data_IF_983386948109
#
_entry.id   IF_983386948109
#
_cell.length_a   1.000
_cell.length_b   1.000
_cell.length_c   1.000
_cell.angle_alpha   90.00
_cell.angle_beta   90.00
_cell.angle_gamma   90.00
#
_symmetry.space_group_name_H-M   'P 1'
#
loop_
_entity.id
_entity.type
_entity.pdbx_description
1 polymer ?
#
# COMPACT_ATOMS: atom_id res chain seq x y z
N UNK A 1 -6.07 7.98 3.73
CA UNK A 1 -4.94 9.11 3.38
C UNK A 1 -6.07 10.29 3.33
N UNK A 2 -7.35 10.22 3.05
CA UNK A 2 -8.06 10.89 3.29
C UNK A 2 -8.12 11.53 4.86
N UNK A 3 -8.12 10.63 5.66
CA UNK A 3 -7.78 11.47 6.95
C UNK A 3 -6.65 12.59 7.54
N UNK A 4 -5.90 12.13 6.65
CA UNK A 4 -4.12 12.70 6.64
C UNK A 4 -4.49 13.63 5.59
N UNK A 5 -4.84 14.33 4.91
CA UNK A 5 -5.32 15.50 3.90
C UNK A 5 -6.18 15.90 4.81
N UNK A 6 -7.56 15.78 5.21
CA UNK A 6 -8.56 16.43 5.88
C UNK A 6 -7.86 16.98 7.40
N UNK A 7 -6.81 16.37 8.02
CA UNK A 7 -6.35 17.18 9.33
C UNK A 7 -5.09 17.89 8.88
N UNK A 8 -4.03 17.71 7.76
CA UNK A 8 -3.33 18.47 6.90
C UNK A 8 -4.26 20.13 6.67
N UNK A 9 -5.21 20.19 6.42
CA UNK A 9 -5.86 21.22 5.44
C UNK A 9 -6.63 22.19 6.97
N UNK A 10 -7.18 20.92 8.34
CA UNK A 10 -7.34 22.06 9.60
C UNK A 10 -6.04 22.54 10.35
N UNK A 11 -4.80 22.39 9.47
CA UNK A 11 -3.31 22.39 10.50
C UNK A 11 -3.71 21.45 11.69
N UNK A 12 -3.90 20.55 11.67
CA UNK A 12 -3.85 19.74 13.22
C UNK A 12 -2.59 19.01 13.24
N UNK A 13 -1.73 19.77 13.54
CA UNK A 13 -0.40 18.89 13.56
C UNK A 13 -0.32 18.12 14.22
N UNK A 14 -0.62 18.37 15.56
CA UNK A 14 -1.01 16.65 16.48
C UNK A 14 -1.65 15.40 15.96
N UNK A 15 -2.41 15.43 14.96
CA UNK A 15 -3.10 14.67 14.41
C UNK A 15 -2.53 14.25 13.29
N UNK A 16 -1.72 15.06 12.43
CA UNK A 16 -1.17 14.82 11.52
C UNK A 16 0.03 13.58 11.88
N UNK A 17 0.04 13.87 13.00
CA UNK A 17 2.02 13.23 13.89
C UNK A 17 1.49 11.85 14.25
N UNK A 18 -0.06 11.84 14.99
CA UNK A 18 -0.71 10.47 15.22
C UNK A 18 -0.87 9.76 13.82
N UNK A 19 -1.34 10.68 12.79
CA UNK A 19 -1.65 9.51 11.74
C UNK A 19 -0.33 8.70 10.78
N UNK A 20 0.59 9.85 10.94
CA UNK A 20 1.73 9.03 10.25
C UNK A 20 2.42 8.46 11.31
N UNK A 21 2.76 8.04 12.27
CA UNK A 21 2.96 7.12 13.24
C UNK A 21 1.98 5.87 13.29
N UNK A 22 0.79 5.72 12.81
CA UNK A 22 -0.39 4.92 13.03
C UNK A 22 0.13 4.33 11.63
N UNK A 23 0.37 4.89 10.44
CA UNK A 23 0.74 4.53 9.39
C UNK A 23 2.33 3.53 9.76
N UNK A 24 3.25 4.10 10.26
CA UNK A 24 4.48 3.10 10.51
C UNK A 24 4.35 1.99 10.94
N UNK A 25 3.44 1.91 12.06
CA UNK A 25 2.94 0.96 12.74
C UNK A 25 2.14 0.09 12.18
N UNK A 26 1.36 0.40 11.46
CA UNK A 26 0.41 -0.77 10.23
C UNK A 26 1.55 -1.21 9.34
N UNK A 27 2.45 -0.79 8.76
CA UNK A 27 3.54 -0.87 7.83
C UNK A 27 4.70 -1.95 8.33
N UNK A 28 5.18 -1.77 9.66
CA UNK A 28 5.76 -2.90 10.63
C UNK A 28 5.15 -3.92 10.70
N UNK A 29 3.50 -3.95 11.28
CA UNK A 29 2.78 -5.14 12.04
C UNK A 29 2.67 -6.43 10.52
N UNK A 30 2.39 -5.67 9.12
CA UNK A 30 2.11 -6.03 8.18
C UNK A 30 3.31 -7.00 8.04
N UNK A 31 4.43 -6.02 7.43
CA UNK A 31 5.96 -6.86 7.44
C UNK A 31 6.57 -7.85 8.18
N UNK A 32 5.92 -7.76 10.22
CA UNK A 32 6.50 -8.67 11.00
C UNK A 32 5.20 -10.11 10.21
N UNK A 33 3.70 -9.59 9.94
CA UNK A 33 3.35 -10.84 9.99
C UNK A 33 3.48 -11.58 8.44
N UNK A 34 4.15 -10.97 7.66
CA UNK A 34 4.91 -11.46 6.34
C UNK A 34 5.82 -12.42 6.47
N UNK A 35 6.61 -11.97 7.08
CA UNK A 35 7.71 -13.08 7.87
C UNK A 35 7.29 -13.65 8.78
N UNK A 36 6.86 -14.32 9.70
CA UNK A 36 5.74 -15.02 10.62
C UNK A 36 4.98 -16.12 9.66
N UNK A 37 4.19 -15.45 8.59
CA UNK A 37 3.68 -16.35 7.33
C UNK A 37 4.72 -17.23 7.06
N UNK A 38 5.56 -16.41 6.21
CA UNK A 38 6.96 -17.09 5.70
C UNK A 38 7.92 -17.86 6.27
N UNK A 39 7.04 -18.50 7.57
CA UNK A 39 8.64 -19.02 8.55
C UNK A 39 8.30 -20.73 8.38
N UNK A 40 7.09 -20.91 7.19
CA UNK A 40 6.99 -22.67 7.23
C UNK A 40 8.25 -22.99 5.68
N UNK A 41 8.22 -23.87 6.03
CA UNK A 41 9.17 -24.34 4.95
C UNK A 41 9.08 -24.19 3.41
N UNK A 42 10.20 -23.97 2.33
CA UNK A 42 9.25 -24.17 1.28
C UNK A 42 8.67 -25.21 0.59
N UNK A 43 9.23 -26.56 0.83
CA UNK A 43 8.58 -27.68 0.25
C UNK A 43 6.67 -28.20 1.23
N UNK A 44 6.70 -27.24 2.35
CA UNK A 44 5.62 -27.63 2.60
C UNK A 44 4.95 -26.23 2.20
N UNK A 45 5.34 -24.81 1.71
CA UNK A 45 4.81 -24.00 1.25
C UNK A 45 4.07 -25.00 -0.30
N UNK A 46 5.37 -25.58 -0.88
CA UNK A 46 4.15 -25.91 -1.84
C UNK A 46 3.18 -27.04 -1.88
N UNK A 47 3.42 -27.88 -0.70
CA UNK A 47 2.50 -29.31 -1.29
C UNK A 47 1.40 -28.92 -0.18
N UNK A 48 1.83 -28.31 0.67
CA UNK A 48 0.65 -27.82 2.06
C UNK A 48 -0.07 -26.55 1.80
N UNK A 49 0.43 -25.52 1.23
CA UNK A 49 -0.67 -24.35 2.13
C UNK A 49 -0.80 -23.58 0.67
N UNK A 50 0.22 -23.95 -0.49
CA UNK A 50 -0.10 -23.55 -1.86
C UNK A 50 -1.66 -24.02 -2.78
N UNK A 51 -1.52 -25.32 -2.51
CA UNK A 51 -2.97 -26.00 -2.92
C UNK A 51 -3.69 -25.35 -2.52
N UNK A 52 -4.20 -25.40 -1.15
CA UNK A 52 -5.31 -24.65 -0.20
C UNK A 52 -5.30 -23.09 -1.25
N UNK A 53 -4.63 -22.17 -1.72
CA UNK A 53 -5.23 -21.02 -2.25
C UNK A 53 -5.28 -21.08 -3.61
N UNK A 54 -5.19 -22.45 -4.46
CA UNK A 54 -5.77 -22.81 -5.93
C UNK A 54 -6.71 -23.83 -5.84
N UNK A 55 -7.52 -23.69 -7.26
CA UNK A 55 -8.53 -24.66 -7.59
C UNK A 55 -8.61 -25.91 -6.87
N UNK A 56 -9.52 -26.81 -6.31
CA UNK A 56 -11.13 -26.42 -6.25
C UNK A 56 -11.08 -25.06 -4.77
N UNK A 57 -9.96 -25.21 -4.17
CA UNK A 57 -10.25 -24.50 -2.91
C UNK A 57 -10.44 -22.83 -2.57
N UNK A 58 -9.71 -22.41 -3.92
CA UNK A 58 -10.31 -21.17 -4.03
C UNK A 58 -10.98 -21.08 -5.33
N UNK A 59 -12.26 -20.18 -5.53
CA UNK A 59 -12.97 -20.33 -6.79
C UNK A 59 -12.70 -19.33 -7.38
N UNK A 60 -11.24 -18.82 -7.94
CA UNK A 60 -10.48 -17.61 -8.39
C UNK A 60 -9.73 -18.14 -8.93
N UNK A 61 -9.03 -18.16 -10.57
CA UNK A 61 -7.85 -18.48 -10.92
C UNK A 61 -7.01 -17.52 -10.91
N UNK A 62 -7.10 -16.39 -10.30
CA UNK A 62 -6.58 -14.91 -10.24
C UNK A 62 -5.91 -14.25 -8.60
N UNK A 63 -6.51 -15.49 -7.55
CA UNK A 63 -6.28 -15.87 -6.42
C UNK A 63 -4.74 -14.72 -5.88
N UNK A 64 -5.02 -13.56 -5.28
CA UNK A 64 -3.84 -12.50 -5.28
C UNK A 64 -4.05 -11.79 -3.31
N UNK A 65 -3.33 -11.41 -2.70
CA UNK A 65 -3.11 -10.35 -1.73
C UNK A 65 -3.32 -9.11 -2.27
N UNK A 66 -3.09 -8.87 -3.92
CA UNK A 66 -3.23 -7.49 -4.40
C UNK A 66 -4.81 -7.36 -4.53
N UNK A 67 -5.57 -8.21 -4.91
CA UNK A 67 -6.84 -8.38 -4.62
C UNK A 67 -7.88 -8.43 -3.61
N UNK A 68 -7.26 -8.30 -2.43
CA UNK A 68 -8.10 -7.56 -1.05
C UNK A 68 -8.98 -5.98 -1.40
N UNK A 69 -9.74 -6.01 -1.02
CA UNK A 69 -11.07 -4.54 -1.20
C UNK A 69 -9.67 -3.72 -0.32
N UNK A 70 -9.09 -3.87 0.67
CA UNK A 70 -8.07 -2.84 1.72
C UNK A 70 -7.32 -2.66 0.40
N UNK A 71 -6.38 -3.42 -0.34
CA UNK A 71 -5.33 -3.09 -0.72
C UNK A 71 -5.77 -2.37 -2.22
N UNK A 72 -7.23 -2.47 -2.37
CA UNK A 72 -7.17 -1.63 -3.60
C UNK A 72 -7.32 -0.39 -3.22
N UNK A 73 -7.96 -0.33 -2.16
CA UNK A 73 -8.31 0.72 -1.57
C UNK A 73 -7.56 1.90 -1.08
N UNK A 74 -6.85 1.41 -0.41
CA UNK A 74 -5.59 1.98 0.27
C UNK A 74 -4.84 2.78 -1.30
N UNK A 75 -4.36 1.83 -2.22
CA UNK A 75 -3.44 2.40 -3.32
C UNK A 75 -4.49 3.36 -4.23
N UNK A 76 -5.50 3.38 -4.53
CA UNK A 76 -6.49 4.20 -5.28
C UNK A 76 -6.52 5.41 -4.02
N UNK A 77 -6.75 5.33 -2.55
CA UNK A 77 -6.48 6.47 -2.25
C UNK A 77 -4.68 7.08 -2.00
N UNK A 78 -3.64 6.50 -2.73
CA UNK A 78 -2.73 7.15 -2.27
C UNK A 78 -2.51 7.57 -3.97
N UNK A 79 -2.87 6.90 -4.42
CA UNK A 79 -3.10 7.81 -5.78
C UNK A 79 -3.72 9.11 -5.89
N UNK A 80 -5.18 9.22 -5.52
CA UNK A 80 -5.97 10.39 -5.56
C UNK A 80 -5.08 11.38 -4.87
N UNK A 81 -4.09 11.28 -3.84
CA UNK A 81 -3.87 12.02 -2.99
C UNK A 81 -2.35 12.42 -3.40
N UNK A 82 -1.53 11.92 -4.64
CA UNK A 82 -0.53 12.27 -5.03
C UNK A 82 -0.04 13.63 -4.94
N UNK A 83 1.55 13.34 -3.44
CA UNK A 83 1.65 15.14 -3.61
C UNK A 83 1.83 15.43 -2.36
N UNK A 84 0.26 14.49 -1.54
CA UNK A 84 0.26 14.97 -0.31
C UNK A 84 1.36 14.79 0.59
N UNK A 85 2.18 13.92 0.43
CA UNK A 85 3.48 14.04 1.61
C UNK A 85 4.73 14.57 1.27
N UNK A 86 4.57 15.68 0.25
CA UNK A 86 5.36 17.12 0.17
C UNK A 86 4.54 18.26 0.74
N UNK A 87 3.69 17.72 1.01
CA UNK A 87 2.66 19.00 1.92
C UNK A 87 3.13 18.73 3.61
N UNK A 88 3.88 17.52 4.10
CA UNK A 88 3.80 17.20 5.22
C UNK A 88 5.26 17.97 5.91
N UNK A 89 4.37 19.25 7.13
CA UNK A 89 5.47 20.17 8.02
C UNK A 89 6.74 19.69 8.11
N UNK A 90 8.04 20.46 8.16
CA UNK A 90 9.26 19.99 8.14
C UNK A 90 9.56 19.71 9.78
N UNK A 91 8.57 20.12 10.61
CA UNK A 91 8.75 19.62 12.18
C UNK A 91 8.11 18.34 12.44
N UNK A 92 7.65 17.60 11.75
CA UNK A 92 7.17 15.85 11.15
C UNK A 92 7.91 15.19 10.67
N UNK A 93 9.38 15.59 9.80
CA UNK A 93 10.15 15.39 9.23
C UNK A 93 10.51 13.78 9.93
N UNK A 94 10.69 13.77 10.98
CA UNK A 94 10.82 12.43 11.74
C UNK A 94 10.03 11.09 12.28
N UNK A 95 8.69 11.83 12.31
CA UNK A 95 7.51 10.64 11.97
C UNK A 95 7.21 10.41 10.60
N UNK A 96 7.25 11.50 9.50
CA UNK A 96 7.35 11.31 8.04
C UNK A 96 8.84 9.65 7.66
N UNK A 97 9.57 9.85 8.10
CA UNK A 97 10.92 9.32 7.85
C UNK A 97 10.98 8.10 8.55
N UNK A 98 9.90 7.79 9.67
CA UNK A 98 9.90 6.61 10.46
C UNK A 98 8.64 5.66 9.23
N UNK A 99 7.53 6.62 9.05
CA UNK A 99 6.72 6.35 7.79
C UNK A 99 7.52 5.28 6.71
N UNK A 100 8.74 5.59 6.15
CA UNK A 100 9.51 5.69 4.46
C UNK A 100 10.05 4.79 5.26
N UNK A 101 10.91 4.25 6.30
CA UNK A 101 11.66 3.22 6.75
C UNK A 101 10.80 1.84 6.60
N UNK A 102 9.37 2.05 7.66
CA UNK A 102 8.33 0.96 7.51
C UNK A 102 8.05 0.66 6.31
N UNK A 103 7.35 1.53 5.08
CA UNK A 103 7.29 1.26 3.93
C UNK A 103 8.34 0.15 3.37
N UNK A 104 9.68 0.67 3.34
CA UNK A 104 10.86 -0.07 2.98
C UNK A 104 10.88 -1.76 3.91
N UNK A 105 10.35 -0.94 4.96
CA UNK A 105 10.55 -2.56 5.81
C UNK A 105 9.49 -3.60 5.08
N UNK A 106 8.09 -3.72 5.25
CA UNK A 106 7.40 -3.79 4.51
C UNK A 106 7.91 -4.50 3.20
N UNK A 107 7.96 -3.82 1.87
CA UNK A 107 8.29 -4.02 0.97
C UNK A 107 9.89 -5.13 0.43
N UNK A 108 10.44 -5.00 1.83
CA UNK A 108 11.75 -5.72 1.88
C UNK A 108 11.17 -7.17 2.54
N UNK A 109 10.07 -6.95 3.48
CA UNK A 109 9.20 -8.41 4.32
C UNK A 109 8.67 -9.28 2.97
N UNK A 110 8.38 -8.23 2.23
CA UNK A 110 7.07 -9.35 0.79
C UNK A 110 8.25 -9.71 -0.05
N UNK A 111 9.37 -8.96 -0.72
CA UNK A 111 10.57 -9.85 -1.66
C UNK A 111 11.46 -10.67 -0.50
N UNK A 112 11.98 -10.90 0.68
CA UNK A 112 11.91 -11.76 1.29
C UNK A 112 11.22 -13.02 1.30
N UNK A 113 10.35 -12.97 1.57
CA UNK A 113 9.27 -13.91 1.20
C UNK A 113 9.12 -14.92 0.36
N UNK A 114 8.75 -13.63 -0.99
CA UNK A 114 8.38 -14.06 -2.07
C UNK A 114 9.31 -14.91 -3.09
N UNK A 115 10.79 -14.25 -2.70
CA UNK A 115 12.19 -14.89 -3.00
C UNK A 115 12.17 -16.54 -2.68
N UNK A 116 11.92 -16.56 -0.94
CA UNK A 116 11.81 -17.29 -0.55
C UNK A 116 10.61 -19.04 -0.95
N UNK A 117 9.78 -18.63 -1.51
CA UNK A 117 8.73 -19.39 -2.64
C UNK A 117 9.14 -19.43 -3.48
N UNK A 118 10.73 -19.29 -4.50
CA UNK A 118 10.53 -19.01 -5.79
C UNK A 118 10.28 -18.07 -6.47
N UNK A 119 9.91 -16.95 -6.21
CA UNK A 119 9.31 -15.86 -6.75
C UNK A 119 10.26 -15.39 -7.85
N UNK A 120 11.32 -15.69 -7.91
CA UNK A 120 12.83 -15.70 -8.70
C UNK A 120 12.58 -16.46 -10.25
N UNK A 121 11.79 -17.60 -9.95
CA UNK A 121 11.61 -18.61 -11.01
C UNK A 121 10.23 -18.90 -11.93
N UNK A 122 9.78 -18.56 -10.70
CA UNK A 122 8.19 -18.64 -10.65
C UNK A 122 7.29 -17.61 -10.72
N UNK A 123 5.95 -17.33 -11.33
CA UNK A 123 5.36 -15.85 -11.48
C UNK A 123 4.65 -16.37 -10.14
N UNK A 124 3.48 -15.45 -9.52
CA UNK A 124 2.53 -15.20 -8.43
C UNK A 124 1.13 -16.17 -8.99
N UNK A 125 0.50 -16.45 -8.07
CA UNK A 125 -1.25 -17.01 -8.37
C UNK A 125 -1.41 -16.46 -8.87
N UNK A 126 -1.55 -15.35 -9.24
CA UNK A 126 -2.36 -14.24 -10.26
C UNK A 126 -1.54 -14.72 -11.86
N UNK A 127 -0.42 -14.22 -11.89
CA UNK A 127 0.40 -14.37 -13.39
C UNK A 127 1.51 -14.84 -12.87
N UNK A 128 1.25 -16.38 -13.65
CA UNK A 128 2.42 -17.02 -13.57
C UNK A 128 3.58 -17.30 -14.82
N UNK A 129 3.68 -16.46 -15.74
CA UNK A 129 4.19 -15.85 -17.20
C UNK A 129 5.26 -14.97 -16.63
N UNK A 130 5.18 -13.96 -15.52
CA UNK A 130 6.19 -13.08 -15.21
C UNK A 130 6.58 -13.85 -14.03
N UNK A 131 8.13 -13.22 -13.52
CA UNK A 131 8.37 -13.25 -12.39
C UNK A 131 7.96 -12.70 -11.59
N UNK A 132 7.91 -13.40 -10.14
CA UNK A 132 7.06 -12.38 -8.85
C UNK A 132 7.81 -11.21 -8.62
N UNK A 133 9.28 -11.53 -8.71
CA UNK A 133 10.06 -10.70 -7.67
C UNK A 133 10.29 -9.14 -8.48
N UNK A 134 10.01 -9.33 -9.93
CA UNK A 134 10.19 -8.21 -10.87
C UNK A 134 8.62 -7.36 -10.58
N UNK A 135 7.79 -8.03 -10.63
CA UNK A 135 6.47 -7.55 -10.31
C UNK A 135 6.54 -6.52 -9.24
N UNK A 136 6.88 -7.28 -8.51
CA UNK A 136 6.69 -6.70 -6.49
C UNK A 136 7.72 -5.55 -6.71
N UNK A 137 8.84 -5.66 -7.16
CA UNK A 137 9.98 -4.07 -7.55
C UNK A 137 8.81 -3.19 -8.29
N UNK A 138 8.62 -3.33 -9.60
CA UNK A 138 7.53 -2.35 -9.63
C UNK A 138 6.51 -1.85 -9.05
N UNK A 139 6.08 -2.67 -8.26
CA UNK A 139 4.99 -2.23 -8.07
C UNK A 139 5.41 -1.79 -6.44
N UNK A 140 6.98 -1.26 -6.13
CA UNK A 140 7.19 -0.64 -5.16
C UNK A 140 7.70 0.25 -5.07
N UNK A 141 8.41 0.23 -6.46
CA UNK A 141 8.21 2.01 -6.78
C UNK A 141 7.69 2.75 -7.20
N UNK A 142 6.58 1.77 -8.20
CA UNK A 142 5.07 3.05 -8.37
C UNK A 142 4.83 3.69 -6.97
N UNK A 143 5.00 2.83 -6.06
CA UNK A 143 4.31 3.27 -4.17
C UNK A 143 4.94 4.14 -4.07
N UNK A 144 6.79 3.71 -4.09
CA UNK A 144 7.64 4.38 -3.18
C UNK A 144 7.45 5.91 -4.13
N UNK A 145 7.19 6.29 -5.41
CA UNK A 145 7.24 7.62 -6.22
C UNK A 145 5.96 8.19 -5.83
N UNK A 146 4.91 7.64 -5.23
CA UNK A 146 3.60 8.57 -4.36
C UNK A 146 4.00 8.74 -3.14
N UNK A 147 4.94 8.37 -2.26
CA UNK A 147 5.45 8.84 -0.48
C UNK A 147 6.29 9.40 -0.66
N UNK A 148 7.95 9.13 -1.86
CA UNK A 148 9.07 10.17 -2.07
C UNK A 148 8.74 11.52 -2.30
N UNK A 149 8.49 12.43 -1.77
CA UNK A 149 8.61 14.12 -2.65
C UNK A 149 10.56 14.28 -2.54
N UNK A 150 10.87 13.79 -3.63
CA UNK A 150 12.26 14.22 -4.43
C UNK A 150 12.55 15.67 -4.00
N UNK A 151 11.40 16.50 -4.26
CA UNK A 151 11.19 18.01 -4.12
C UNK A 151 10.13 18.30 -2.83
N UNK A 152 11.11 18.82 -2.11
CA UNK A 152 10.40 19.34 -0.73
C UNK A 152 10.64 20.46 -1.08
N UNK A 153 9.48 21.27 -1.54
CA UNK A 153 9.29 22.76 -1.36
C UNK A 153 8.94 22.68 -0.21
N UNK A 154 9.90 23.57 0.47
CA UNK A 154 9.87 24.84 1.95
C UNK A 154 7.97 25.24 1.43
N UNK A 155 7.17 24.06 2.56
CA UNK A 155 5.83 25.10 1.86
C UNK A 155 5.81 25.43 3.04
N UNK A 156 5.86 27.53 2.26
CA UNK A 156 5.93 28.61 3.17
C UNK A 156 4.28 28.51 4.33
N UNK A 157 4.37 28.68 5.46
CA UNK A 157 3.09 28.47 6.56
C UNK A 157 1.84 28.82 6.30
N UNK A 158 1.54 29.74 5.41
CA UNK A 158 1.10 31.03 4.70
C UNK A 158 0.31 30.64 3.52
N UNK A 159 0.58 29.79 2.59
CA UNK A 159 0.52 29.04 1.60
C UNK A 159 -0.78 28.08 1.81
N UNK A 160 -1.79 29.03 1.90
CA UNK A 160 -3.84 28.02 1.56
C UNK A 160 -3.91 27.02 0.62
N UNK A 161 -3.48 25.91 0.53
CA UNK A 161 -3.37 25.17 -0.24
C UNK A 161 -5.01 24.51 -0.51
N UNK A 162 -5.08 24.53 -1.86
CA UNK A 162 -6.26 24.27 -2.30
C UNK A 162 -6.00 22.82 -2.63
N UNK A 163 -6.70 21.89 -1.96
CA UNK A 163 -6.91 20.43 -1.72
C UNK A 163 -8.16 20.40 -2.14
N UNK A 164 -8.68 19.91 -3.24
CA UNK A 164 -9.97 19.83 -3.99
C UNK A 164 -10.59 19.16 -3.05
N UNK A 165 -12.04 19.30 -2.87
CA UNK A 165 -13.90 18.60 -2.04
C UNK A 165 -13.64 17.25 -1.84
N UNK A 166 -14.31 16.97 -0.54
CA UNK A 166 -14.16 16.08 0.18
C UNK A 166 -15.70 15.05 -0.50
N UNK A 167 -16.32 15.42 -1.52
CA UNK A 167 -17.66 15.03 -1.86
C UNK A 167 -17.97 13.66 -2.18
N UNK A 168 -16.84 12.97 -2.69
CA UNK A 168 -16.61 11.31 -3.27
C UNK A 168 -16.36 10.44 -2.34
N UNK A 169 -15.90 11.09 -0.96
CA UNK A 169 -15.78 10.13 0.37
C UNK A 169 -17.16 10.10 1.33
N UNK A 170 -17.83 11.04 1.06
CA UNK A 170 -18.99 10.69 1.53
C UNK A 170 -20.36 9.86 0.55
N UNK A 171 -20.15 9.73 -0.30
CA UNK A 171 -20.76 8.75 -1.65
C UNK A 171 -20.07 7.43 -1.34
N UNK A 172 -18.48 7.33 -1.13
CA UNK A 172 -18.11 5.72 -0.91
C UNK A 172 -18.85 5.13 0.24
N UNK A 173 -19.26 6.08 1.53
CA UNK A 173 -19.68 5.79 2.93
C UNK A 173 -21.32 5.49 1.98
N UNK A 174 -21.74 5.99 2.23
CA UNK A 174 -22.94 5.76 1.24
C UNK A 174 -23.45 4.50 0.00
N UNK A 175 -22.48 4.53 -0.99
CA UNK A 175 -22.37 3.30 -1.92
C UNK A 175 -22.68 1.64 -1.51
N UNK A 176 -22.42 1.67 -0.49
CA UNK A 176 -22.22 0.27 0.06
C UNK A 176 -21.79 -0.96 -1.54
N UNK A 177 -20.58 -1.17 -0.99
CA UNK A 177 -19.63 -2.50 -1.40
C UNK A 177 -20.20 -2.70 -3.36
N UNK A 178 -20.04 -1.39 -4.22
CA UNK A 178 -19.82 -1.83 -5.78
C UNK A 178 -18.85 -2.50 -6.10
N UNK A 179 -19.47 -3.80 -6.98
CA UNK A 179 -18.04 -4.81 -7.29
C UNK A 179 -16.93 -4.42 -7.91
N UNK A 180 -15.87 -5.05 -7.40
CA UNK A 180 -14.31 -4.84 -7.55
C UNK A 180 -13.63 -4.58 -9.48
N UNK A 181 -14.99 -5.27 -9.96
CA UNK A 181 -14.11 -4.91 -11.78
C UNK A 181 -14.37 -3.13 -11.93
N UNK A 182 -15.06 -2.30 -11.29
CA UNK A 182 -15.18 -0.99 -11.73
C UNK A 182 -14.01 -0.31 -11.27
N UNK A 183 -13.33 -0.35 -10.00
CA UNK A 183 -12.78 -0.03 -9.41
C UNK A 183 -11.04 -0.47 -9.93
N UNK A 184 -10.88 -1.05 -10.56
CA UNK A 184 -9.92 -1.40 -11.49
C UNK A 184 -9.55 -0.58 -12.48
N UNK A 185 -9.72 -1.05 -13.10
CA UNK A 185 -10.43 -0.25 -14.49
C UNK A 185 -10.56 1.60 -14.27
N UNK A 186 -10.66 2.43 -13.36
CA UNK A 186 -10.19 3.53 -13.06
C UNK A 186 -8.67 3.79 -12.38
N UNK A 187 -7.92 2.64 -12.00
CA UNK A 187 -6.52 2.39 -11.33
C UNK A 187 -5.97 2.34 -12.43
N UNK A 188 -6.24 1.81 -13.09
CA UNK A 188 -4.63 1.38 -14.36
C UNK A 188 -5.30 2.37 -15.64
N UNK A 189 -6.04 3.78 -15.65
CA UNK A 189 -6.12 4.30 -16.79
C UNK A 189 -5.32 6.10 -15.47
#
# INVERSE_FOLDING_TARGET
MIHLKKEMRKENIVQVGVILKSMSQLMLASGASMLFAGTSQPQEYENEIRPTMMLPHVNSPDFSGIMSYDHAYLINSWNKEKGLFKLVPTFLKSAYEEFLESHKFLALAHKFVCHKYGGEQTGSLRENKAIALEILEKINDSRRRLIISSDRQLLNPDSRLRLTDDSEYEEYLKTGFKCYSQLLIKSLN
#
